data_IF_810585442661
#
_entry.id   IF_810585442661
#
_cell.length_a   1.000
_cell.length_b   1.000
_cell.length_c   1.000
_cell.angle_alpha   90.00
_cell.angle_beta   90.00
_cell.angle_gamma   90.00
#
_symmetry.space_group_name_H-M   'P 1'
#
loop_
_entity.id
_entity.type
_entity.pdbx_description
1 polymer ?
#
# COMPACT_ATOMS: atom_id res chain seq x y z
N UNK A 1 45.00 35.84 42.83
CA UNK A 1 44.60 34.46 42.45
C UNK A 1 45.85 33.32 42.44
N UNK A 2 46.99 33.46 43.97
CA UNK A 2 46.73 32.13 44.53
C UNK A 2 46.97 30.55 44.04
N UNK A 3 47.97 30.62 43.99
CA UNK A 3 48.61 29.17 44.45
C UNK A 3 48.07 27.91 44.05
N UNK A 4 49.00 27.22 43.18
CA UNK A 4 49.39 25.62 43.84
C UNK A 4 48.55 24.22 44.08
N UNK A 5 48.75 23.02 43.59
CA UNK A 5 49.39 22.21 44.07
C UNK A 5 49.16 21.08 43.49
N UNK A 6 50.11 20.45 43.08
CA UNK A 6 50.38 19.44 42.87
C UNK A 6 49.56 17.54 43.61
N UNK A 7 49.72 16.58 42.33
CA UNK A 7 49.53 15.48 43.28
C UNK A 7 48.81 14.68 44.23
N UNK A 8 47.92 13.66 43.75
CA UNK A 8 48.24 12.29 44.36
C UNK A 8 46.98 11.58 43.64
N UNK A 9 47.29 10.62 43.08
CA UNK A 9 47.04 8.84 43.58
C UNK A 9 45.94 8.37 43.87
N UNK A 10 45.30 7.87 43.55
CA UNK A 10 45.86 5.74 43.46
C UNK A 10 44.56 4.88 42.69
N UNK A 11 45.24 4.19 41.71
CA UNK A 11 45.41 2.74 41.78
C UNK A 11 43.95 1.92 42.41
N UNK A 12 43.30 0.66 41.46
CA UNK A 12 42.96 -0.35 42.20
C UNK A 12 41.51 -0.65 40.92
N UNK A 13 42.03 -1.87 40.98
CA UNK A 13 41.76 -3.30 40.53
C UNK A 13 40.17 -3.76 40.45
N UNK A 14 39.92 -4.52 39.82
CA UNK A 14 39.58 -6.01 39.64
C UNK A 14 37.34 -5.50 39.74
N UNK A 15 36.74 -6.53 39.03
CA UNK A 15 36.70 -7.87 38.37
C UNK A 15 35.68 -7.30 37.14
N UNK A 16 35.89 -8.62 36.41
CA UNK A 16 34.81 -8.97 35.27
C UNK A 16 33.70 -9.66 35.93
N UNK A 17 32.57 -9.23 35.15
CA UNK A 17 31.30 -9.88 35.35
C UNK A 17 30.95 -10.17 33.81
N UNK A 18 30.56 -11.40 33.11
CA UNK A 18 29.97 -11.64 32.32
C UNK A 18 28.34 -11.65 32.57
N UNK A 19 27.43 -10.74 32.38
CA UNK A 19 26.43 -10.91 31.95
C UNK A 19 25.17 -10.93 30.73
N UNK A 20 25.03 -12.02 30.17
CA UNK A 20 23.72 -12.56 29.46
C UNK A 20 22.91 -11.40 29.60
N UNK A 21 23.09 -10.82 28.92
CA UNK A 21 21.45 -9.54 28.04
C UNK A 21 21.16 -9.98 27.29
N UNK A 22 19.89 -11.20 26.79
CA UNK A 22 19.57 -11.20 26.15
C UNK A 22 18.88 -9.57 25.60
N UNK A 23 19.11 -8.70 24.68
CA UNK A 23 18.38 -7.74 24.14
C UNK A 23 17.20 -8.71 22.94
N UNK A 24 16.15 -9.19 24.07
CA UNK A 24 14.85 -8.90 23.24
C UNK A 24 14.74 -7.36 23.05
N UNK A 25 14.96 -7.10 22.19
CA UNK A 25 14.44 -6.24 21.29
C UNK A 25 13.46 -5.81 21.25
N UNK A 26 12.87 -5.11 22.38
CA UNK A 26 11.20 -4.21 22.41
C UNK A 26 11.83 -3.76 21.05
N UNK A 27 11.21 -3.66 20.07
CA UNK A 27 10.44 -3.00 18.71
C UNK A 27 9.44 -2.18 19.36
N UNK A 28 9.55 -1.39 19.46
CA UNK A 28 7.63 -0.40 19.17
C UNK A 28 6.95 -1.14 18.74
N UNK A 29 6.29 -2.01 19.21
CA UNK A 29 5.01 -2.68 18.23
C UNK A 29 4.45 -1.31 17.59
N UNK A 30 4.64 -1.50 16.48
CA UNK A 30 3.74 -0.42 15.01
C UNK A 30 2.77 -0.49 15.67
N UNK A 31 2.30 0.73 15.52
CA UNK A 31 0.97 1.06 16.15
C UNK A 31 0.05 0.79 14.98
N UNK A 32 -0.75 -0.34 14.97
CA UNK A 32 -1.82 -0.62 13.66
C UNK A 32 -2.24 0.42 13.14
N UNK A 33 -2.21 0.78 11.67
CA UNK A 33 -2.92 1.76 11.07
C UNK A 33 -4.33 1.32 10.90
N UNK A 34 -5.41 2.30 11.28
CA UNK A 34 -6.79 2.37 11.16
C UNK A 34 -6.75 2.50 9.61
N UNK A 35 -7.63 2.08 9.01
CA UNK A 35 -7.90 2.38 7.59
C UNK A 35 -9.32 2.31 7.42
N UNK A 36 -9.93 3.49 6.75
CA UNK A 36 -11.14 3.63 6.41
C UNK A 36 -11.40 3.60 4.61
N UNK A 37 -11.66 3.05 4.35
CA UNK A 37 -11.74 2.69 2.38
C UNK A 37 -12.84 3.92 1.94
N UNK A 38 -13.41 4.52 2.56
CA UNK A 38 -14.00 5.48 1.90
C UNK A 38 -13.68 7.05 2.53
N UNK A 39 -12.67 6.79 3.00
CA UNK A 39 -12.10 8.50 3.51
C UNK A 39 -10.77 8.32 3.83
N UNK A 40 -10.71 6.87 4.03
CA UNK A 40 -8.69 6.95 4.02
C UNK A 40 -8.05 7.98 2.97
N UNK A 41 -6.46 8.59 3.06
CA UNK A 41 -6.07 8.91 1.83
C UNK A 41 -5.26 7.82 1.44
N UNK A 42 -4.95 7.48 0.32
CA UNK A 42 -4.35 6.64 -0.61
C UNK A 42 -3.32 5.97 0.19
N UNK A 43 -2.14 6.73 0.48
CA UNK A 43 -0.81 6.65 1.32
C UNK A 43 -1.08 5.82 2.60
N UNK A 44 -2.33 5.90 3.47
CA UNK A 44 -2.62 5.29 4.52
C UNK A 44 -3.05 3.75 4.00
N UNK A 45 -3.44 3.91 2.92
CA UNK A 45 -4.15 2.36 2.85
C UNK A 45 -3.06 1.42 1.96
N UNK A 46 -1.86 2.35 1.41
CA UNK A 46 -0.52 1.28 1.18
C UNK A 46 0.33 1.05 2.33
N UNK A 47 0.51 1.90 3.30
CA UNK A 47 0.96 1.55 4.66
C UNK A 47 0.09 0.62 5.58
N UNK A 48 -1.06 0.37 5.22
CA UNK A 48 -2.05 -0.49 5.85
C UNK A 48 -1.46 -1.96 4.77
N UNK A 49 -1.68 -1.71 3.92
CA UNK A 49 -0.94 -3.35 3.03
C UNK A 49 0.18 -3.73 3.12
N UNK A 50 0.95 -2.51 3.28
CA UNK A 50 2.47 -2.93 3.88
C UNK A 50 2.58 -3.69 5.50
N UNK A 51 1.51 -3.07 6.04
CA UNK A 51 1.98 -3.50 7.41
C UNK A 51 1.34 -5.29 7.52
N UNK A 52 0.04 -5.29 6.46
CA UNK A 52 -0.49 -6.86 6.68
C UNK A 52 0.52 -7.73 5.92
N UNK A 53 1.45 -7.12 5.48
CA UNK A 53 2.30 -7.96 4.20
C UNK A 53 1.50 -8.35 2.85
N UNK A 54 0.98 -7.70 2.39
CA UNK A 54 0.72 -7.84 1.11
C UNK A 54 1.45 -7.25 0.13
N UNK A 55 2.07 -5.54 0.57
CA UNK A 55 2.71 -4.92 -0.27
C UNK A 55 4.01 -5.45 0.65
N UNK A 56 5.89 -5.59 -0.32
CA UNK A 56 6.74 -5.20 0.20
C UNK A 56 7.34 -3.64 0.60
N UNK A 57 7.76 -3.63 1.90
CA UNK A 57 8.00 -2.59 1.98
C UNK A 57 9.02 -1.60 1.44
N UNK A 58 9.98 -2.05 0.54
CA UNK A 58 10.56 -1.39 -0.70
C UNK A 58 9.83 -1.53 -2.07
N UNK A 59 9.36 -1.92 -1.97
CA UNK A 59 8.30 -2.39 -3.55
C UNK A 59 8.68 -1.33 -4.23
N UNK A 60 8.65 -1.10 -5.14
CA UNK A 60 8.82 -0.14 -6.48
C UNK A 60 7.42 0.12 -7.68
N UNK A 61 6.18 0.65 -6.81
CA UNK A 61 5.30 0.73 -8.00
C UNK A 61 5.23 1.07 -9.30
N UNK A 62 4.39 0.39 -10.17
CA UNK A 62 4.63 1.03 -11.30
C UNK A 62 2.73 1.13 -11.60
N UNK A 63 3.16 2.88 -11.95
CA UNK A 63 1.63 3.65 -12.41
C UNK A 63 1.09 3.20 -13.58
N UNK A 64 -0.29 2.50 -12.99
CA UNK A 64 -1.03 1.99 -14.39
C UNK A 64 -1.53 2.40 -15.17
N UNK A 65 -2.00 4.25 -14.66
CA UNK A 65 -2.08 5.01 -15.33
C UNK A 65 -1.18 5.78 -16.86
N UNK A 66 -0.13 5.13 -16.40
CA UNK A 66 0.77 5.51 -17.68
C UNK A 66 1.37 4.54 -18.29
N UNK A 67 1.04 3.14 -17.92
CA UNK A 67 1.79 2.00 -18.22
C UNK A 67 0.51 1.04 -19.24
N UNK A 68 1.07 0.96 -20.34
CA UNK A 68 0.36 -0.13 -21.32
C UNK A 68 0.79 -1.62 -20.30
N UNK A 69 -0.47 -2.27 -20.76
CA UNK A 69 -0.42 -4.02 -20.63
C UNK A 69 -1.37 -4.12 -19.78
N UNK A 70 -2.03 -3.59 -18.81
CA UNK A 70 -3.20 -3.85 -17.87
C UNK A 70 -4.35 -3.72 -18.23
N UNK A 71 -4.71 -3.66 -19.24
CA UNK A 71 -6.13 -3.17 -19.63
C UNK A 71 -6.05 -4.21 -20.46
N UNK A 72 -7.37 -5.17 -20.90
CA UNK A 72 -7.89 -5.94 -22.16
C UNK A 72 -8.12 -5.44 -22.77
N UNK A 73 -7.92 -4.95 -24.12
CA UNK A 73 -8.88 -4.63 -25.21
C UNK A 73 -9.76 -5.28 -26.08
N UNK A 74 -10.80 -5.44 -26.78
CA UNK A 74 -11.84 -6.11 -26.76
C UNK A 74 -11.73 -6.33 -28.43
N UNK A 75 -10.13 -5.93 -28.69
CA UNK A 75 -10.29 -6.38 -30.17
C UNK A 75 -9.24 -6.78 -30.49
N UNK A 76 -7.88 -7.55 -29.55
CA UNK A 76 -6.65 -7.63 -29.89
C UNK A 76 -5.78 -6.31 -30.30
N UNK A 77 -6.08 -5.14 -30.19
CA UNK A 77 -5.80 -3.67 -30.40
C UNK A 77 -4.57 -3.06 -29.52
N UNK A 78 -3.77 -2.63 -29.68
CA UNK A 78 -3.18 -1.74 -29.07
C UNK A 78 -4.40 -0.30 -28.41
N UNK A 79 -4.47 -0.75 -26.81
CA UNK A 79 -5.21 -0.09 -26.28
C UNK A 79 -4.32 1.50 -25.44
N UNK A 80 -4.44 2.79 -26.37
CA UNK A 80 -3.41 3.41 -25.49
C UNK A 80 -4.21 4.45 -24.60
N UNK A 81 -5.31 4.13 -24.03
CA UNK A 81 -5.49 5.30 -22.85
C UNK A 81 -5.72 4.19 -21.50
N UNK A 82 -4.86 4.63 -20.51
CA UNK A 82 -4.56 4.06 -19.85
C UNK A 82 -5.03 3.99 -18.06
N UNK A 83 -5.88 5.27 -18.53
CA UNK A 83 -6.25 6.33 -16.94
C UNK A 83 -7.57 5.49 -16.71
N UNK A 84 -7.38 5.06 -15.70
CA UNK A 84 -8.36 4.14 -14.93
C UNK A 84 -9.31 4.52 -13.45
N UNK A 85 -8.03 5.27 -12.75
CA UNK A 85 -8.53 5.89 -11.22
C UNK A 85 -7.46 7.00 -11.08
N UNK A 86 -7.63 8.04 -10.23
CA UNK A 86 -7.13 9.08 -9.90
C UNK A 86 -5.75 8.49 -9.28
N UNK A 87 -5.46 7.76 -8.43
CA UNK A 87 -4.34 6.80 -8.46
C UNK A 87 -4.79 5.13 -8.82
N UNK A 88 -3.47 4.70 -9.79
CA UNK A 88 -3.72 3.71 -9.63
C UNK A 88 -2.11 2.65 -9.61
N UNK A 89 -1.48 2.01 -9.18
CA UNK A 89 -0.65 1.44 -8.93
C UNK A 89 -0.59 -0.05 -9.06
N UNK A 90 0.18 -0.95 -9.51
CA UNK A 90 0.78 -2.15 -9.11
C UNK A 90 1.84 -2.34 -8.17
N UNK A 91 1.94 -2.86 -7.21
CA UNK A 91 2.60 -3.01 -5.99
C UNK A 91 3.40 -4.41 -6.53
N UNK A 92 4.20 -5.17 -7.19
CA UNK A 92 4.27 -6.19 -7.25
C UNK A 92 3.34 -7.62 -7.36
N UNK A 93 2.11 -7.61 -8.23
CA UNK A 93 1.16 -7.98 -8.44
C UNK A 93 -0.04 -7.80 -7.63
N UNK A 94 -0.40 -6.81 -7.08
CA UNK A 94 -1.32 -6.03 -5.79
C UNK A 94 -1.52 -4.65 -6.29
N UNK A 95 -2.69 -4.70 -7.57
CA UNK A 95 -2.92 -3.46 -8.16
C UNK A 95 -4.39 -2.47 -7.53
N UNK A 96 -3.93 -1.63 -7.05
CA UNK A 96 -4.60 -0.45 -6.60
C UNK A 96 -5.03 0.41 -7.02
N UNK A 97 -6.44 0.96 -6.70
CA UNK A 97 -7.19 1.66 -7.46
C UNK A 97 -7.97 2.77 -6.55
N UNK A 98 -7.44 3.99 -6.61
CA UNK A 98 -8.57 5.12 -5.71
C UNK A 98 -9.39 6.22 -6.78
N UNK A 99 -10.42 6.50 -6.33
CA UNK A 99 -10.90 7.66 -7.05
C UNK A 99 -11.14 8.63 -6.09
N UNK A 100 -10.81 9.70 -5.98
CA UNK A 100 -11.42 11.18 -5.21
C UNK A 100 -12.79 10.75 -5.03
N UNK A 101 -13.52 10.94 -3.94
CA UNK A 101 -14.89 10.98 -3.84
C UNK A 101 -14.94 12.34 -3.91
N UNK A 102 -14.28 13.20 -3.13
CA UNK A 102 -14.74 14.72 -2.72
C UNK A 102 -14.60 15.73 -3.60
N UNK A 103 -12.80 15.76 -4.53
CA UNK A 103 -12.59 16.75 -5.66
C UNK A 103 -13.01 15.24 -6.95
N UNK A 104 -14.18 15.09 -7.32
CA UNK A 104 -14.53 14.15 -8.47
C UNK A 104 -13.63 14.72 -9.87
N UNK A 105 -13.07 13.84 -10.38
CA UNK A 105 -12.30 13.57 -12.02
C UNK A 105 -13.02 13.97 -12.61
N UNK A 106 -12.66 13.55 -14.20
CA UNK A 106 -13.04 12.57 -15.37
C UNK A 106 -13.20 11.50 -14.81
N UNK A 107 -12.14 11.02 -14.61
CA UNK A 107 -12.38 9.12 -13.76
C UNK A 107 -13.47 9.24 -13.18
N UNK A 108 -13.94 10.17 -12.65
CA UNK A 108 -15.03 9.38 -11.38
C UNK A 108 -15.93 8.75 -12.01
N UNK A 109 -16.38 8.83 -13.27
CA UNK A 109 -17.07 7.93 -14.56
C UNK A 109 -16.90 6.73 -14.78
N UNK A 110 -15.65 6.36 -13.76
CA UNK A 110 -15.24 5.07 -14.19
C UNK A 110 -15.83 3.64 -12.84
N UNK A 111 -15.36 4.84 -11.91
CA UNK A 111 -15.68 4.50 -10.40
C UNK A 111 -17.29 4.14 -10.77
N UNK A 112 -18.39 5.16 -11.04
CA UNK A 112 -19.44 4.55 -11.22
C UNK A 112 -19.71 3.75 -12.20
N UNK A 113 -19.03 3.52 -13.20
CA UNK A 113 -18.91 2.12 -13.86
C UNK A 113 -18.85 1.07 -13.36
N UNK A 114 -17.71 0.90 -12.80
CA UNK A 114 -16.78 -0.44 -11.89
C UNK A 114 -18.34 -1.01 -11.21
N UNK A 115 -18.62 0.28 -10.34
CA UNK A 115 -20.09 0.01 -9.39
C UNK A 115 -21.37 -0.82 -10.05
N UNK A 116 -21.17 -0.14 -11.26
CA UNK A 116 -22.73 -0.50 -11.60
C UNK A 116 -22.20 -1.91 -12.65
N UNK A 117 -21.21 -2.58 -12.89
CA UNK A 117 -20.80 -3.48 -13.93
C UNK A 117 -19.84 -4.31 -12.80
N UNK A 118 -20.25 -4.77 -11.68
CA UNK A 118 -20.18 -5.97 -10.86
C UNK A 118 -18.52 -6.15 -10.22
N UNK A 119 -17.86 -4.58 -10.11
CA UNK A 119 -16.31 -4.59 -10.22
C UNK A 119 -15.38 -4.25 -11.62
N UNK A 120 -16.11 -4.53 -12.51
CA UNK A 120 -15.42 -4.40 -14.21
C UNK A 120 -15.54 -3.05 -14.47
N UNK A 121 -14.05 -2.51 -14.27
CA UNK A 121 -13.97 -1.15 -14.89
C UNK A 121 -14.06 -0.87 -16.33
N UNK A 122 -14.58 -0.47 -16.53
CA UNK A 122 -15.09 -0.09 -17.93
C UNK A 122 -14.44 1.02 -18.67
N UNK A 123 -13.70 0.74 -19.41
CA UNK A 123 -13.46 2.39 -20.47
C UNK A 123 -13.89 2.55 -22.02
N UNK A 124 -13.70 3.51 -22.28
CA UNK A 124 -14.24 4.01 -23.97
C UNK A 124 -15.12 3.29 -24.23
N UNK A 125 -15.75 3.03 -23.38
CA UNK A 125 -17.48 2.82 -23.58
C UNK A 125 -17.53 0.99 -24.15
N UNK A 126 -16.79 0.09 -23.18
CA UNK A 126 -16.42 -1.19 -23.20
C UNK A 126 -15.37 -1.87 -24.64
N UNK A 127 -14.60 -0.72 -25.11
CA UNK A 127 -13.29 -0.76 -25.73
C UNK A 127 -12.06 -1.77 -25.15
N UNK A 128 -11.73 -1.50 -23.89
CA UNK A 128 -11.24 -2.21 -22.77
C UNK A 128 -11.99 -2.25 -21.64
N UNK A 129 -11.43 -3.25 -20.99
CA UNK A 129 -11.82 -3.79 -19.58
C UNK A 129 -10.73 -4.15 -18.68
N UNK A 130 -11.22 -3.43 -17.27
CA UNK A 130 -9.98 -4.28 -16.04
C UNK A 130 -11.23 -5.06 -14.84
N UNK A 131 -11.29 -6.24 -14.94
CA UNK A 131 -11.66 -7.28 -13.87
C UNK A 131 -11.29 -6.44 -12.18
N UNK A 132 -11.80 -6.52 -11.44
CA UNK A 132 -11.52 -6.34 -10.14
C UNK A 132 -11.60 -7.46 -9.46
N UNK A 133 -10.90 -7.58 -8.49
CA UNK A 133 -11.15 -8.87 -7.56
C UNK A 133 -12.40 -8.52 -6.42
N UNK A 134 -12.54 -7.14 -5.73
CA UNK A 134 -12.45 -6.78 -4.78
C UNK A 134 -13.08 -4.81 -5.29
N UNK A 135 -14.02 -4.47 -4.47
CA UNK A 135 -14.29 -2.52 -4.34
C UNK A 135 -14.68 -2.41 -3.36
N UNK A 136 -14.17 -1.34 -2.02
CA UNK A 136 -14.56 -1.35 -1.19
C UNK A 136 -14.50 0.30 -0.67
N UNK A 137 -15.48 0.85 -0.82
CA UNK A 137 -15.27 2.60 -0.53
C UNK A 137 -15.15 3.23 -1.74
N UNK A 138 -14.35 4.12 -1.53
CA UNK A 138 -13.44 4.52 -2.78
C UNK A 138 -12.51 4.19 -3.78
N UNK A 139 -12.36 2.71 -3.11
CA UNK A 139 -11.14 2.10 -3.57
C UNK A 139 -11.44 0.50 -4.52
N UNK A 140 -10.70 0.08 -5.16
CA UNK A 140 -10.74 -1.28 -5.61
C UNK A 140 -9.37 -1.63 -5.60
N UNK A 141 -9.00 -3.22 -5.69
CA UNK A 141 -8.12 -3.73 -5.74
C UNK A 141 -8.16 -5.16 -6.72
N UNK A 142 -7.35 -5.09 -7.95
CA UNK A 142 -7.03 -6.25 -8.00
C UNK A 142 -5.52 -7.09 -8.62
N UNK A 143 -5.93 -8.43 -9.30
CA UNK A 143 -4.45 -8.56 -8.95
C UNK A 143 -3.62 -9.45 -10.57
N UNK A 144 -2.15 -9.65 -10.31
CA UNK A 144 -1.76 -10.11 -11.79
C UNK A 144 -2.21 -11.57 -11.18
N UNK A 145 -1.85 -12.37 -12.14
CA UNK A 145 -2.19 -13.99 -12.45
C UNK A 145 -1.71 -14.74 -11.50
N UNK A 146 -0.22 -14.12 -11.30
CA UNK A 146 1.06 -14.87 -10.16
C UNK A 146 1.01 -14.43 -8.68
N UNK A 147 0.13 -13.46 -8.37
CA UNK A 147 0.09 -12.67 -7.16
C UNK A 147 -0.66 -14.27 -6.40
N UNK A 148 0.64 -14.46 -5.05
CA UNK A 148 0.39 -15.34 -3.92
C UNK A 148 -0.90 -15.37 -3.37
N UNK A 149 -1.29 -14.28 -2.51
CA UNK A 149 -1.80 -13.94 -1.24
C UNK A 149 -3.18 -13.39 -1.85
N UNK A 150 -4.11 -13.46 -3.39
CA UNK A 150 -5.35 -12.94 -3.69
C UNK A 150 -6.44 -12.94 -2.59
N UNK A 151 -6.10 -14.27 -2.21
CA UNK A 151 -7.52 -14.18 -1.57
C UNK A 151 -7.77 -13.71 -0.26
N UNK A 152 -6.63 -14.08 0.88
CA UNK A 152 -6.47 -13.09 2.01
C UNK A 152 -6.14 -11.33 1.76
N UNK A 153 -5.59 -11.06 0.88
CA UNK A 153 -5.72 -9.63 0.46
C UNK A 153 -7.22 -9.26 0.21
N UNK A 154 -7.73 -9.83 -0.49
CA UNK A 154 -9.17 -9.83 -0.75
C UNK A 154 -10.08 -9.07 0.02
N UNK A 155 -9.91 -10.61 1.13
CA UNK A 155 -10.91 -10.53 2.01
C UNK A 155 -10.28 -9.47 3.29
N UNK A 156 -9.35 -8.95 3.52
CA UNK A 156 -8.85 -8.39 4.04
C UNK A 156 -9.10 -7.01 3.99
N UNK A 157 -9.32 -6.43 2.97
CA UNK A 157 -9.37 -5.69 2.03
C UNK A 157 -10.78 -5.07 2.02
N UNK A 158 -11.71 -6.49 2.01
CA UNK A 158 -13.31 -6.21 2.02
C UNK A 158 -13.75 -6.08 3.38
N UNK A 159 -12.97 -6.26 4.60
CA UNK A 159 -13.49 -6.28 5.92
C UNK A 159 -13.12 -4.92 6.83
N UNK A 160 -12.11 -4.00 5.25
CA UNK A 160 -12.42 -2.47 5.97
C UNK A 160 -13.11 -1.88 6.07
N UNK A 161 -13.77 -0.63 6.98
CA UNK A 161 -14.42 -0.23 7.49
C UNK A 161 -14.48 1.03 6.22
N UNK A 162 -15.99 1.37 5.76
CA UNK A 162 -16.05 1.64 4.65
C UNK A 162 -17.47 2.94 4.56
N UNK A 163 -17.81 3.34 5.87
CA UNK A 163 -18.66 4.53 6.66
C UNK A 163 -18.01 6.05 7.17
#
# INVERSE_FOLDING_TARGET
METKKMKKTAAAIIATATVCGMMAGCTPKEEKIEVNASTSPYEDMVDYFEQEGFILEDCEPVDINETTGYLTDNTNGEFTETKVADKAYDYDGLWLFWWDQENKTDLYGNYESMAANQGTIVLAGGAAVLETEAANGAYAIAFSEDYEKKQDAAKAFETLENE
#
